data_IF_942087467452
#
_entry.id   IF_942087467452
#
_cell.length_a   1.000
_cell.length_b   1.000
_cell.length_c   1.000
_cell.angle_alpha   90.00
_cell.angle_beta   90.00
_cell.angle_gamma   90.00
#
_symmetry.space_group_name_H-M   'P 1'
#
loop_
_entity.id
_entity.type
_entity.pdbx_description
1 polymer ?
#
# COMPACT_ATOMS: atom_id res chain seq x y z
N UNK A 1 -11.55 19.82 -0.23
CA UNK A 1 -10.14 19.71 -0.22
C UNK A 1 -9.68 18.01 -0.33
N UNK A 2 -9.29 17.46 -1.28
CA UNK A 2 -8.56 15.99 -1.14
C UNK A 2 -7.54 15.63 0.19
N UNK A 3 -7.62 14.51 0.59
CA UNK A 3 -6.53 14.26 1.21
C UNK A 3 -5.57 13.66 0.73
N UNK A 4 -4.28 14.54 0.76
CA UNK A 4 -2.81 14.31 0.34
C UNK A 4 -1.83 13.18 0.66
N UNK A 5 -2.41 12.60 1.72
CA UNK A 5 -1.88 11.29 2.46
C UNK A 5 -1.87 9.49 1.83
N UNK A 6 -0.58 8.97 1.85
CA UNK A 6 -0.95 7.79 1.26
C UNK A 6 -1.75 7.01 2.81
N UNK A 7 -2.30 6.46 2.46
CA UNK A 7 -3.27 5.63 2.97
C UNK A 7 -2.70 4.32 3.32
N UNK A 8 -2.00 3.48 4.50
CA UNK A 8 -1.70 2.28 5.14
C UNK A 8 -2.70 1.23 5.53
N UNK A 9 -3.04 -0.14 4.95
CA UNK A 9 -4.24 -0.63 6.01
C UNK A 9 -4.09 -1.91 5.52
N UNK A 10 -4.70 -2.74 6.41
CA UNK A 10 -4.62 -4.36 6.54
C UNK A 10 -6.35 -4.58 5.39
N UNK A 11 -6.73 -3.72 5.87
CA UNK A 11 -8.32 -3.67 5.37
C UNK A 11 -8.52 -4.47 3.69
N UNK A 12 -8.84 -5.54 3.38
CA UNK A 12 -8.88 -6.28 2.01
C UNK A 12 -10.21 -5.61 1.37
N UNK A 13 -11.15 -4.76 1.87
CA UNK A 13 -12.59 -4.44 1.29
C UNK A 13 -12.25 -3.14 0.97
N UNK A 14 -10.92 -2.51 1.01
CA UNK A 14 -10.27 -0.96 0.57
C UNK A 14 -9.96 -1.09 -0.69
N UNK A 15 -9.53 -2.66 -1.04
CA UNK A 15 -8.11 -2.77 -2.05
C UNK A 15 -9.60 -3.30 -3.26
N UNK A 16 -10.72 -3.68 -3.25
CA UNK A 16 -11.67 -3.65 -3.82
C UNK A 16 -12.50 -2.05 -4.33
N UNK A 17 -12.55 -1.54 -2.78
CA UNK A 17 -13.01 -0.29 -3.33
C UNK A 17 -12.52 0.79 -4.02
N UNK A 18 -11.23 0.79 -4.06
CA UNK A 18 -9.80 1.20 -4.98
C UNK A 18 -9.70 1.10 -6.00
N UNK A 19 -9.67 -0.37 -6.08
CA UNK A 19 -9.18 -0.68 -7.30
C UNK A 19 -10.53 -1.13 -8.23
N UNK A 20 -11.69 -1.34 -7.82
CA UNK A 20 -13.00 -1.35 -8.57
C UNK A 20 -13.78 -0.16 -8.94
N UNK A 21 -13.69 1.27 -7.77
CA UNK A 21 -14.24 2.18 -8.19
C UNK A 21 -13.52 3.20 -8.48
N UNK A 22 -12.35 3.33 -9.01
CA UNK A 22 -11.21 4.35 -9.63
C UNK A 22 -11.07 5.69 -8.44
N UNK A 23 -11.55 5.89 -7.04
CA UNK A 23 -11.58 7.08 -6.34
C UNK A 23 -10.25 7.52 -6.48
N UNK A 24 -9.94 8.85 -6.69
CA UNK A 24 -8.96 9.52 -6.17
C UNK A 24 -8.35 9.29 -5.15
N UNK A 25 -7.23 8.80 -5.03
CA UNK A 25 -6.05 8.82 -3.88
C UNK A 25 -5.02 9.31 -4.09
N UNK A 26 -4.27 9.74 -2.85
CA UNK A 26 -2.51 10.45 -2.93
C UNK A 26 -2.19 8.98 -2.60
N UNK A 27 -2.19 8.17 -2.36
CA UNK A 27 -1.80 6.62 -2.45
C UNK A 27 -2.87 5.55 -0.98
N UNK A 28 -2.34 4.54 -1.65
CA UNK A 28 -2.65 3.00 -0.83
C UNK A 28 -1.69 1.91 -0.75
N UNK A 29 -1.64 1.28 0.57
CA UNK A 29 -0.44 0.38 0.62
C UNK A 29 -1.43 -0.80 1.53
N UNK A 30 -1.54 -1.79 0.47
CA UNK A 30 -1.88 -2.72 1.36
C UNK A 30 -1.14 -3.55 2.07
N UNK A 31 -1.10 -3.99 3.25
CA UNK A 31 -0.24 -4.98 3.68
C UNK A 31 -1.05 -6.45 3.86
N UNK A 32 -0.34 -7.44 3.33
CA UNK A 32 -0.71 -9.02 3.23
C UNK A 32 0.58 -9.51 3.56
N UNK A 33 0.12 -9.97 5.35
CA UNK A 33 2.07 -10.65 5.53
C UNK A 33 1.25 -10.86 7.38
N UNK A 34 0.09 -11.36 7.35
CA UNK A 34 0.04 -11.76 8.40
C UNK A 34 0.73 -12.96 8.84
N UNK A 35 1.72 -13.73 8.07
CA UNK A 35 2.03 -14.82 8.84
C UNK A 35 3.38 -14.20 9.05
N UNK A 36 3.88 -13.52 9.06
CA UNK A 36 4.94 -12.41 10.03
C UNK A 36 4.56 -12.30 10.71
N UNK A 37 5.88 -12.15 11.79
CA UNK A 37 5.87 -11.69 13.43
C UNK A 37 5.81 -10.42 12.84
N UNK A 38 5.37 -9.38 14.34
CA UNK A 38 4.97 -8.48 14.14
C UNK A 38 6.58 -7.27 13.49
N UNK A 39 7.42 -7.33 14.65
CA UNK A 39 8.65 -7.01 13.88
C UNK A 39 9.00 -6.97 12.47
N UNK A 40 9.12 -8.07 12.00
CA UNK A 40 9.35 -8.55 10.13
C UNK A 40 8.82 -7.66 9.50
N UNK A 41 7.27 -7.56 9.81
CA UNK A 41 6.33 -7.55 9.23
C UNK A 41 6.99 -5.43 9.29
N UNK A 42 6.79 -4.93 10.50
CA UNK A 42 7.39 -3.52 10.59
C UNK A 42 8.70 -3.25 10.03
N UNK A 43 9.56 -4.03 9.49
CA UNK A 43 11.04 -3.61 9.12
C UNK A 43 11.07 -4.20 7.75
N UNK A 44 10.03 -4.91 7.05
CA UNK A 44 9.73 -4.89 5.69
C UNK A 44 8.52 -3.84 5.21
N UNK A 45 7.85 -3.35 6.27
CA UNK A 45 7.17 -1.82 5.64
C UNK A 45 7.99 -1.08 5.45
N UNK A 46 9.16 -0.39 6.44
CA UNK A 46 9.79 0.67 6.46
C UNK A 46 10.67 0.50 5.11
N UNK A 47 11.58 -0.94 5.12
CA UNK A 47 12.64 -0.98 3.54
C UNK A 47 11.66 -0.91 2.53
N UNK A 48 10.29 -1.08 2.47
CA UNK A 48 9.89 -0.90 1.14
C UNK A 48 9.22 0.68 0.84
N UNK A 49 9.01 1.40 1.65
CA UNK A 49 8.52 2.63 2.06
C UNK A 49 9.97 3.64 1.65
N UNK A 50 10.78 3.01 2.02
CA UNK A 50 12.20 4.21 2.27
C UNK A 50 12.50 3.61 0.59
N UNK A 51 12.87 2.31 0.37
CA UNK A 51 12.96 2.08 -1.61
C UNK A 51 12.61 2.63 -2.29
N UNK A 52 11.25 2.66 -2.03
CA UNK A 52 10.06 3.40 -3.27
C UNK A 52 9.03 4.42 -2.98
N UNK A 53 9.64 5.37 -2.11
CA UNK A 53 8.57 6.52 -1.29
C UNK A 53 8.30 7.50 -2.42
N UNK A 54 8.56 7.50 -3.68
CA UNK A 54 8.60 8.48 -4.93
C UNK A 54 7.66 7.24 -5.73
N UNK A 55 7.36 5.88 -6.26
CA UNK A 55 6.43 5.26 -6.47
C UNK A 55 4.83 4.98 -5.72
N UNK A 56 5.22 5.13 -4.60
CA UNK A 56 3.92 5.06 -3.25
C UNK A 56 2.70 6.14 -3.74
N UNK A 57 3.70 7.29 -4.23
CA UNK A 57 2.62 8.25 -4.48
C UNK A 57 1.77 8.19 -5.44
N UNK A 58 0.44 8.39 -5.65
CA UNK A 58 -0.85 8.22 -6.61
C UNK A 58 -0.54 6.57 -6.90
N UNK A 59 -0.30 6.01 -5.78
CA UNK A 59 -0.40 4.41 -6.83
C UNK A 59 -1.13 3.41 -5.42
N UNK A 60 -1.41 2.29 -6.26
CA UNK A 60 -2.30 1.30 -5.35
C UNK A 60 -0.83 0.14 -5.29
N UNK A 61 -0.73 -0.08 -3.86
CA UNK A 61 0.94 -1.14 -3.88
C UNK A 61 0.25 -2.08 -2.49
N UNK A 62 0.30 -3.14 -2.74
CA UNK A 62 0.17 -4.65 -2.10
C UNK A 62 1.76 -5.15 -1.53
N UNK A 63 1.77 -4.75 -0.43
CA UNK A 63 3.23 -5.55 0.17
C UNK A 63 2.79 -6.65 0.86
N UNK A 64 3.26 -7.98 0.11
CA UNK A 64 3.04 -9.30 0.80
C UNK A 64 4.94 -10.11 1.43
N UNK A 65 4.85 -11.14 2.01
CA UNK A 65 6.13 -11.46 2.57
C UNK A 65 6.96 -11.86 1.08
N UNK A 66 6.17 -12.21 -0.05
CA UNK A 66 6.73 -12.42 -1.06
C UNK A 66 7.16 -11.01 -2.18
N UNK A 67 6.20 -10.04 -2.41
CA UNK A 67 6.57 -9.33 -3.35
C UNK A 67 6.03 -8.01 -3.03
N UNK A 68 6.55 -6.92 -3.33
CA UNK A 68 5.44 -5.35 -4.06
C UNK A 68 5.30 -5.52 -4.69
N UNK A 69 3.89 -4.78 -5.28
CA UNK A 69 3.21 -4.99 -6.46
C UNK A 69 2.98 -3.45 -6.28
N UNK A 70 3.34 -2.42 -7.11
CA UNK A 70 2.61 -1.12 -7.24
C UNK A 70 2.45 -1.32 -8.15
N UNK A 71 0.81 -0.30 -7.96
CA UNK A 71 0.16 0.20 -9.30
C UNK A 71 0.06 1.20 -9.54
N UNK A 72 0.71 2.46 -10.59
CA UNK A 72 0.13 3.87 -10.59
C UNK A 72 -1.33 3.82 -11.16
N UNK A 73 -1.79 4.67 -10.29
CA UNK A 73 -3.04 5.42 -10.04
C UNK A 73 -3.45 5.87 -11.56
N UNK A 74 -4.48 6.39 -12.31
CA UNK A 74 -5.11 6.71 -13.34
C UNK A 74 -5.77 8.45 -13.19
#
# INVERSE_FOLDING_TARGET
AGRNEVLLTEDKDFGDIVHKRRQRHAGVILIRMNELVPADRVARILMVISVHEVHLKNAFTVISSKRVRIRPGR
#
